data_IF_365718349915
#
_entry.id   IF_365718349915
#
_cell.length_a   1.000
_cell.length_b   1.000
_cell.length_c   1.000
_cell.angle_alpha   90.00
_cell.angle_beta   90.00
_cell.angle_gamma   90.00
#
_symmetry.space_group_name_H-M   'P 1'
#
loop_
_entity.id
_entity.type
_entity.pdbx_description
1 polymer ?
#
# COMPACT_ATOMS: atom_id res chain seq x y z
N UNK A 1 1.70 45.75 -76.09
CA UNK A 1 2.31 46.06 -74.98
C UNK A 1 1.50 44.89 -73.78
N UNK A 2 2.21 44.01 -73.15
CA UNK A 2 1.82 42.52 -72.93
C UNK A 2 2.16 42.85 -71.50
N UNK A 3 1.46 42.65 -70.73
CA UNK A 3 1.61 42.37 -69.01
C UNK A 3 1.54 41.14 -68.45
N UNK A 4 2.69 40.68 -68.39
CA UNK A 4 2.72 39.33 -67.80
C UNK A 4 2.94 39.51 -65.83
N UNK A 5 1.48 39.12 -65.88
CA UNK A 5 0.94 38.53 -64.10
C UNK A 5 2.06 37.06 -63.89
N UNK A 6 2.98 37.11 -62.67
CA UNK A 6 3.63 36.39 -61.91
C UNK A 6 2.83 36.11 -60.79
N UNK A 7 2.63 35.04 -60.93
CA UNK A 7 1.40 34.15 -59.70
C UNK A 7 2.81 33.97 -58.87
N UNK A 8 2.65 34.12 -57.46
CA UNK A 8 3.38 34.07 -56.06
C UNK A 8 2.47 32.94 -55.49
N UNK A 9 3.36 31.77 -55.70
CA UNK A 9 2.73 30.46 -54.69
C UNK A 9 3.15 31.01 -53.52
N UNK A 10 2.79 30.81 -52.29
CA UNK A 10 2.93 30.61 -50.94
C UNK A 10 2.90 29.59 -50.64
N UNK A 11 3.97 28.60 -50.54
CA UNK A 11 3.63 27.65 -49.50
C UNK A 11 3.75 27.79 -48.39
N UNK A 12 3.01 27.43 -47.20
CA UNK A 12 3.02 27.51 -45.89
C UNK A 12 3.17 26.12 -45.27
N UNK A 13 4.65 26.21 -45.03
CA UNK A 13 5.04 25.49 -44.19
C UNK A 13 4.23 24.95 -42.96
N UNK A 14 3.60 24.23 -43.10
CA UNK A 14 2.83 23.24 -41.57
C UNK A 14 3.88 22.75 -40.84
N UNK A 15 4.32 23.09 -39.24
CA UNK A 15 5.31 22.75 -38.63
C UNK A 15 4.02 21.61 -38.10
N UNK A 16 4.61 20.28 -37.99
CA UNK A 16 3.77 19.78 -37.30
C UNK A 16 4.14 20.06 -35.75
N UNK A 17 3.44 19.95 -34.48
CA UNK A 17 3.06 20.71 -33.26
C UNK A 17 3.20 19.07 -32.74
N UNK A 18 4.44 18.54 -32.51
CA UNK A 18 4.43 17.03 -31.68
C UNK A 18 4.58 17.21 -29.78
N UNK A 19 2.85 17.03 -30.05
CA UNK A 19 2.36 16.58 -28.83
C UNK A 19 3.55 15.58 -28.03
N UNK A 20 4.30 16.29 -27.09
CA UNK A 20 5.34 15.26 -25.90
C UNK A 20 3.86 14.53 -24.75
N UNK A 21 3.69 13.39 -25.62
CA UNK A 21 3.34 12.55 -24.76
C UNK A 21 4.34 12.13 -23.13
N UNK A 22 4.09 12.66 -22.39
CA UNK A 22 4.65 12.37 -21.07
C UNK A 22 3.99 10.70 -20.70
N UNK A 23 4.84 9.38 -21.30
CA UNK A 23 4.86 8.03 -20.80
C UNK A 23 5.25 8.23 -19.21
N UNK A 24 4.21 8.42 -18.36
CA UNK A 24 4.49 8.24 -16.94
C UNK A 24 4.35 7.26 -16.69
N UNK A 25 5.44 6.08 -16.46
CA UNK A 25 5.37 4.81 -15.80
C UNK A 25 4.46 5.11 -14.12
N UNK A 26 4.19 3.76 -13.98
CA UNK A 26 4.17 3.34 -12.45
C UNK A 26 5.00 4.38 -11.42
N UNK A 27 4.37 5.34 -10.80
CA UNK A 27 5.19 5.86 -9.51
C UNK A 27 5.30 4.98 -8.18
N UNK A 28 6.35 4.95 -7.50
CA UNK A 28 6.03 4.39 -6.34
C UNK A 28 5.68 5.22 -5.23
N UNK A 29 4.65 4.42 -4.77
CA UNK A 29 3.46 5.47 -3.69
C UNK A 29 4.14 5.38 -2.32
N UNK A 30 3.94 6.11 -1.21
CA UNK A 30 4.34 5.63 0.34
C UNK A 30 3.18 6.33 0.76
N UNK A 31 2.51 5.19 1.83
CA UNK A 31 1.39 5.80 2.99
C UNK A 31 2.10 5.71 4.43
N UNK A 32 1.83 6.10 5.23
CA UNK A 32 1.43 6.09 6.28
C UNK A 32 0.43 6.75 7.56
N UNK A 33 -0.12 5.97 8.04
CA UNK A 33 -1.23 6.23 8.95
C UNK A 33 -0.80 5.72 10.43
N UNK A 34 -1.45 6.28 11.30
CA UNK A 34 -0.92 6.16 12.74
C UNK A 34 -2.65 6.04 13.70
N UNK A 35 -2.17 5.48 14.57
CA UNK A 35 -3.42 5.25 15.42
C UNK A 35 -2.77 5.59 17.58
N UNK A 36 -2.97 6.57 17.48
CA UNK A 36 -2.84 6.94 19.10
C UNK A 36 -3.98 5.80 20.40
N UNK A 37 -3.13 5.12 20.96
CA UNK A 37 -4.01 4.08 22.03
C UNK A 37 -3.84 4.42 23.00
N UNK A 38 -4.72 4.06 24.20
CA UNK A 38 -4.21 4.30 25.79
C UNK A 38 -3.70 3.12 26.27
N UNK A 39 -3.81 1.94 25.31
CA UNK A 39 -3.39 1.35 26.01
C UNK A 39 -1.06 1.30 26.02
N UNK A 40 -0.64 0.62 27.14
CA UNK A 40 1.36 0.77 26.78
C UNK A 40 1.29 -0.01 25.45
N UNK A 41 2.93 0.19 25.28
CA UNK A 41 3.20 -0.23 23.96
C UNK A 41 3.73 -1.64 23.71
N UNK A 42 3.71 -2.19 24.95
CA UNK A 42 4.14 -3.39 25.05
C UNK A 42 2.46 -4.58 25.49
N UNK A 43 1.63 -3.92 25.59
CA UNK A 43 0.26 -4.68 25.63
C UNK A 43 0.11 -4.69 24.13
N UNK A 44 0.29 -3.66 23.43
CA UNK A 44 -0.41 -3.98 21.94
C UNK A 44 0.58 -4.29 21.21
N UNK A 45 1.76 -4.34 21.07
CA UNK A 45 2.49 -5.07 20.61
C UNK A 45 2.45 -6.76 20.83
N UNK A 46 2.06 -7.44 22.18
CA UNK A 46 1.72 -8.46 22.39
C UNK A 46 0.76 -9.08 21.43
N UNK A 47 -0.22 -7.89 20.98
CA UNK A 47 -1.41 -8.44 20.50
C UNK A 47 -0.97 -8.71 18.65
N UNK A 48 -0.35 -7.96 18.58
CA UNK A 48 0.17 -7.55 16.70
C UNK A 48 1.14 -7.87 16.57
N UNK A 49 2.50 -8.13 17.45
CA UNK A 49 3.77 -8.01 17.13
C UNK A 49 4.07 -9.23 16.25
N UNK A 50 3.18 -10.50 17.09
CA UNK A 50 3.20 -12.02 15.54
C UNK A 50 2.88 -11.89 14.31
N UNK A 51 3.99 -11.71 13.61
CA UNK A 51 3.86 -11.55 12.04
C UNK A 51 2.45 -12.95 11.57
N UNK A 52 2.96 -14.08 12.15
CA UNK A 52 1.87 -15.42 11.60
C UNK A 52 0.58 -15.43 12.72
N UNK A 53 0.33 -13.88 12.75
CA UNK A 53 -1.04 -13.41 13.90
C UNK A 53 -1.77 -11.80 12.92
N UNK A 54 -2.69 -12.43 12.24
CA UNK A 54 -3.71 -11.31 11.73
C UNK A 54 -5.08 -11.09 12.08
N UNK A 55 -5.40 -11.83 13.81
CA UNK A 55 -6.98 -12.38 14.01
C UNK A 55 -7.05 -11.01 14.16
N UNK A 56 -6.56 -9.66 14.38
CA UNK A 56 -6.65 -8.23 15.30
C UNK A 56 -7.43 -7.02 13.85
N UNK A 57 -6.95 -8.01 12.70
CA UNK A 57 -7.58 -7.34 11.70
C UNK A 57 -8.62 -8.00 11.32
N UNK A 58 -10.13 -6.68 10.87
CA UNK A 58 -11.15 -7.53 11.05
C UNK A 58 -11.53 -7.92 9.48
N UNK A 59 -10.62 -7.90 8.12
CA UNK A 59 -10.76 -7.99 7.26
C UNK A 59 -10.29 -9.46 6.91
N UNK A 60 -9.31 -9.91 7.91
CA UNK A 60 -8.85 -11.47 7.67
C UNK A 60 -9.63 -12.76 8.49
N UNK A 61 -9.76 -13.16 7.46
CA UNK A 61 -10.72 -14.44 8.13
C UNK A 61 -10.04 -15.58 8.69
N UNK A 62 -8.64 -15.62 8.44
CA UNK A 62 -7.60 -16.93 8.92
C UNK A 62 -6.25 -16.63 7.98
N UNK A 63 -5.53 -17.17 9.29
CA UNK A 63 -4.01 -16.89 9.00
C UNK A 63 -3.20 -17.96 9.37
N UNK A 64 -2.56 -18.66 8.20
CA UNK A 64 -1.35 -19.81 7.84
C UNK A 64 -0.32 -19.24 7.94
N UNK A 65 0.68 -20.37 8.38
CA UNK A 65 2.21 -19.58 7.94
C UNK A 65 3.62 -20.58 7.95
N UNK A 66 4.21 -20.34 8.07
CA UNK A 66 5.48 -21.15 8.85
C UNK A 66 6.80 -20.31 9.39
N UNK A 67 7.84 -20.48 10.45
CA UNK A 67 8.79 -19.89 10.29
C UNK A 67 8.61 -18.81 11.71
N UNK A 68 7.34 -18.97 12.35
CA UNK A 68 7.13 -17.38 13.18
C UNK A 68 7.37 -16.31 12.96
N UNK A 69 7.81 -15.61 13.93
CA UNK A 69 8.93 -14.66 13.71
C UNK A 69 10.19 -14.07 13.10
N UNK A 70 10.49 -15.33 12.52
CA UNK A 70 12.05 -15.18 12.14
C UNK A 70 12.15 -15.10 10.13
N UNK A 71 13.39 -14.49 9.92
CA UNK A 71 13.63 -13.77 8.72
C UNK A 71 12.95 -14.68 7.50
N UNK A 72 12.41 -14.49 6.57
CA UNK A 72 11.81 -15.37 5.68
C UNK A 72 10.68 -16.49 5.94
N UNK A 73 10.08 -16.22 7.30
CA UNK A 73 8.85 -16.71 7.24
C UNK A 73 7.40 -16.01 6.47
N UNK A 74 7.01 -16.93 6.91
CA UNK A 74 5.92 -16.95 5.50
C UNK A 74 4.39 -17.11 5.89
N UNK A 75 3.84 -16.27 5.71
CA UNK A 75 2.19 -16.18 6.43
C UNK A 75 1.27 -15.92 4.82
N UNK A 76 0.15 -17.03 4.79
CA UNK A 76 -0.57 -16.33 3.98
C UNK A 76 -2.13 -16.48 4.47
N UNK A 77 -2.81 -15.08 3.82
CA UNK A 77 -4.04 -14.56 4.72
C UNK A 77 -5.56 -15.08 3.78
N UNK A 78 -6.33 -15.35 4.49
CA UNK A 78 -7.50 -15.79 3.45
C UNK A 78 -8.27 -14.46 4.44
N UNK A 79 -9.04 -13.44 3.14
CA UNK A 79 -9.59 -12.31 3.69
C UNK A 79 -11.36 -12.98 3.52
N UNK A 80 -12.17 -11.94 4.47
CA UNK A 80 -13.53 -11.71 4.16
C UNK A 80 -13.85 -12.99 4.70
N UNK A 81 -13.86 -14.09 4.63
CA UNK A 81 -14.93 -15.37 4.87
C UNK A 81 -14.04 -16.57 4.36
N UNK A 82 -14.12 -18.13 4.74
CA UNK A 82 -13.74 -19.39 4.16
C UNK A 82 -13.90 -19.18 2.71
N UNK A 83 -12.73 -19.29 1.97
CA UNK A 83 -12.44 -19.64 0.59
C UNK A 83 -12.62 -18.27 0.02
N UNK A 84 -12.29 -17.06 0.58
CA UNK A 84 -12.25 -15.76 0.17
C UNK A 84 -10.57 -15.66 -0.53
N UNK A 85 -10.69 -14.13 -1.30
CA UNK A 85 -9.36 -13.50 -1.97
C UNK A 85 -8.04 -13.72 -0.37
N UNK A 86 -7.49 -13.77 -1.46
CA UNK A 86 -6.10 -14.40 -0.49
C UNK A 86 -4.91 -13.84 -1.12
N UNK A 87 -3.53 -13.34 0.28
CA UNK A 87 -2.70 -12.57 0.48
C UNK A 87 -1.69 -13.43 0.68
N UNK A 88 -0.36 -13.59 0.14
CA UNK A 88 0.57 -14.21 0.32
C UNK A 88 2.17 -13.02 0.76
N UNK A 89 2.82 -13.24 2.42
CA UNK A 89 3.88 -12.48 2.70
C UNK A 89 4.70 -13.12 3.34
N UNK A 90 5.45 -12.39 3.24
CA UNK A 90 6.92 -12.66 3.68
C UNK A 90 7.73 -11.93 4.43
N UNK A 91 8.03 -12.36 5.97
CA UNK A 91 8.81 -11.03 6.98
C UNK A 91 10.42 -11.23 6.51
N UNK A 92 10.71 -9.90 5.99
CA UNK A 92 12.26 -9.43 5.74
C UNK A 92 12.90 -9.31 7.59
N UNK A 93 12.02 -8.67 7.91
CA UNK A 93 12.79 -7.50 9.00
C UNK A 93 11.90 -8.03 10.21
N UNK A 94 12.57 -8.28 11.64
CA UNK A 94 12.27 -8.61 12.78
C UNK A 94 12.82 -7.74 14.04
N UNK A 95 12.45 -6.73 14.75
CA UNK A 95 13.04 -5.80 15.36
C UNK A 95 12.03 -5.88 16.79
N UNK A 96 11.94 -6.99 18.12
CA UNK A 96 11.21 -7.42 18.54
C UNK A 96 11.67 -5.89 19.82
N UNK A 97 12.85 -5.78 19.74
CA UNK A 97 13.19 -4.63 20.91
C UNK A 97 12.50 -3.20 20.76
N UNK A 98 12.38 -2.98 19.19
CA UNK A 98 11.62 -1.61 18.78
C UNK A 98 10.51 -1.90 18.45
N UNK A 99 9.60 -2.96 18.79
CA UNK A 99 8.43 -3.44 18.63
C UNK A 99 8.22 -2.82 17.03
N UNK A 100 9.04 -3.27 16.40
CA UNK A 100 8.31 -3.39 14.89
C UNK A 100 9.03 -4.87 14.09
N UNK A 101 7.94 -4.79 12.86
CA UNK A 101 8.41 -5.60 12.24
C UNK A 101 8.05 -5.03 10.42
N UNK A 102 8.75 -5.82 9.11
CA UNK A 102 8.89 -5.39 8.13
C UNK A 102 8.42 -6.41 7.34
N UNK A 103 7.43 -6.40 6.16
CA UNK A 103 7.19 -7.64 5.60
C UNK A 103 6.99 -7.33 3.77
N UNK A 104 6.64 -8.18 3.17
CA UNK A 104 6.51 -7.84 1.92
C UNK A 104 5.29 -8.71 1.17
N UNK A 105 4.61 -8.36 0.31
CA UNK A 105 3.58 -9.48 -0.37
C UNK A 105 4.59 -9.85 -1.81
N UNK A 106 4.26 -11.06 -1.56
CA UNK A 106 4.96 -12.45 -2.81
C UNK A 106 3.71 -12.58 -3.57
N UNK A 107 2.45 -12.85 -3.25
CA UNK A 107 1.34 -13.14 -4.49
C UNK A 107 -0.23 -12.33 -3.53
N UNK A 108 -0.56 -11.57 -4.67
CA UNK A 108 -2.13 -11.36 -4.60
C UNK A 108 -2.58 -10.76 -5.68
N UNK A 109 -3.79 -11.81 -6.19
CA UNK A 109 -4.48 -10.68 -7.38
C UNK A 109 -4.97 -9.24 -7.16
N UNK A 110 -4.69 -8.66 -8.26
CA UNK A 110 -4.77 -7.30 -8.22
C UNK A 110 -6.28 -6.50 -8.47
N UNK A 111 -7.24 -7.22 -8.61
CA UNK A 111 -8.51 -7.44 -8.07
C UNK A 111 -8.97 -7.92 -6.58
N UNK A 112 -8.36 -7.85 -5.68
CA UNK A 112 -8.26 -8.22 -4.94
C UNK A 112 -7.47 -6.72 -3.77
N UNK A 113 -6.32 -6.62 -4.47
CA UNK A 113 -5.48 -5.69 -3.57
C UNK A 113 -4.90 -4.70 -5.28
N UNK A 114 -5.28 -3.47 -5.44
CA UNK A 114 -4.49 -3.15 -6.97
C UNK A 114 -3.22 -2.54 -6.74
N UNK A 115 -2.46 -3.26 -6.31
CA UNK A 115 -0.58 -3.01 -5.70
C UNK A 115 0.05 -3.79 -6.78
N UNK A 116 1.65 -3.18 -6.79
CA UNK A 116 2.27 -4.31 -7.28
C UNK A 116 4.07 -4.06 -6.28
N UNK A 117 4.77 -4.87 -6.12
CA UNK A 117 5.93 -4.78 -5.12
C UNK A 117 5.60 -3.95 -4.12
N UNK A 118 4.66 -4.70 -3.65
CA UNK A 118 4.17 -4.03 -1.74
C UNK A 118 5.01 -4.31 -0.97
N UNK A 119 5.67 -4.07 -0.06
CA UNK A 119 6.37 -3.65 1.29
C UNK A 119 5.71 -2.42 1.77
N UNK A 120 5.60 -3.08 3.58
CA UNK A 120 4.93 -2.59 5.00
C UNK A 120 5.77 -2.60 5.73
N UNK A 121 5.73 -2.09 6.73
CA UNK A 121 6.49 -1.67 8.11
C UNK A 121 5.36 -1.81 9.43
N UNK A 122 4.90 -2.24 10.04
CA UNK A 122 4.34 -1.94 11.50
C UNK A 122 5.17 -1.73 12.82
N UNK A 123 5.18 -0.52 13.60
CA UNK A 123 5.79 -0.24 14.55
C UNK A 123 5.07 -0.03 15.85
N UNK A 124 5.31 -0.34 16.68
CA UNK A 124 4.46 0.54 18.28
C UNK A 124 5.98 1.11 18.99
N UNK A 125 5.27 2.51 19.30
CA UNK A 125 6.10 3.35 20.09
C UNK A 125 5.40 4.05 21.25
N UNK A 126 6.21 4.55 22.57
CA UNK A 126 5.21 5.15 23.25
C UNK A 126 5.12 6.63 22.99
N UNK A 127 3.56 6.72 23.64
CA UNK A 127 3.18 8.00 23.41
C UNK A 127 3.90 8.61 24.46
N UNK A 128 4.08 10.33 24.21
CA UNK A 128 4.43 10.99 25.13
C UNK A 128 3.19 11.71 25.76
N UNK A 129 2.81 11.54 27.52
CA UNK A 129 2.01 11.45 28.04
C UNK A 129 1.53 10.45 28.31
N UNK A 130 1.88 9.00 27.93
CA UNK A 130 1.06 7.56 28.21
C UNK A 130 0.21 6.83 27.09
N UNK A 131 0.42 5.58 26.62
CA UNK A 131 -0.17 5.27 25.91
C UNK A 131 0.91 4.81 24.80
N UNK A 132 0.20 4.54 23.43
CA UNK A 132 1.26 4.19 22.35
C UNK A 132 0.53 4.64 21.20
N UNK A 133 1.71 4.75 20.53
CA UNK A 133 1.50 5.06 18.95
C UNK A 133 1.81 4.03 17.69
N UNK A 134 0.73 3.38 17.05
CA UNK A 134 0.92 2.60 15.98
C UNK A 134 1.05 3.02 14.46
N UNK A 135 2.43 2.96 14.28
CA UNK A 135 2.66 3.43 12.56
C UNK A 135 2.30 2.40 11.69
N UNK A 136 1.60 1.94 10.82
CA UNK A 136 1.53 1.48 9.56
C UNK A 136 1.73 2.34 8.41
N UNK A 137 3.41 1.92 8.02
CA UNK A 137 3.59 2.24 6.89
C UNK A 137 4.00 1.63 5.59
N UNK A 138 3.90 1.78 4.86
CA UNK A 138 3.78 0.88 3.20
C UNK A 138 4.41 1.69 2.21
N UNK A 139 5.06 0.98 1.56
CA UNK A 139 5.56 1.31 -0.42
C UNK A 139 5.31 0.28 -1.38
N UNK A 140 4.20 0.78 -2.47
CA UNK A 140 4.04 -0.23 -3.42
C UNK A 140 3.83 0.56 -4.69
N UNK A 141 3.30 0.00 -5.64
CA UNK A 141 3.01 0.16 -7.30
C UNK A 141 1.28 0.52 -7.30
N UNK A 142 1.08 1.10 -8.39
CA UNK A 142 -0.35 0.41 -8.48
C UNK A 142 -0.37 -0.73 -9.26
N UNK A 143 -1.79 -1.43 -9.41
CA UNK A 143 -1.89 -2.79 -10.13
C UNK A 143 -1.51 -2.72 -11.56
N UNK A 144 -1.73 -2.12 -12.09
CA UNK A 144 -1.02 -1.55 -13.75
C UNK A 144 0.21 -1.03 -13.96
N UNK A 145 0.79 -2.03 -14.54
CA UNK A 145 2.56 -1.52 -14.51
C UNK A 145 2.66 -0.54 -15.81
N UNK A 146 1.76 -1.00 -16.38
CA UNK A 146 2.27 0.14 -18.21
C UNK A 146 1.13 1.19 -18.05
N UNK A 147 1.72 2.02 -18.72
CA UNK A 147 0.50 3.64 -19.45
C UNK A 147 -0.07 3.23 -19.03
N UNK A 148 -1.33 4.28 -19.10
CA UNK A 148 -2.94 4.65 -19.28
C UNK A 148 -3.69 3.68 -18.23
N UNK A 149 -3.73 3.19 -17.17
CA UNK A 149 -4.14 2.08 -15.96
C UNK A 149 -5.66 2.40 -16.47
N UNK A 150 -6.08 1.43 -16.20
CA UNK A 150 -7.99 1.55 -16.29
C UNK A 150 -7.99 1.93 -14.50
N UNK A 151 -8.93 3.07 -13.87
CA UNK A 151 -9.18 3.67 -13.18
C UNK A 151 -9.11 2.96 -11.61
N UNK A 152 -9.76 1.12 -12.14
CA UNK A 152 -9.04 0.59 -10.63
C UNK A 152 -8.07 -0.28 -10.36
N UNK A 153 -7.36 0.19 -11.46
CA UNK A 153 -5.91 -0.12 -11.07
C UNK A 153 -4.62 1.04 -11.27
N UNK A 154 -5.18 2.11 -11.44
CA UNK A 154 -4.36 3.15 -11.51
C UNK A 154 -3.79 3.76 -10.07
N UNK A 155 -2.88 4.82 -9.69
CA UNK A 155 -2.42 5.08 -8.55
C UNK A 155 -3.37 5.44 -7.35
N UNK A 156 -4.20 6.15 -7.74
CA UNK A 156 -5.64 6.32 -6.61
C UNK A 156 -6.17 5.51 -6.28
N UNK A 157 -6.49 4.49 -6.89
CA UNK A 157 -7.10 3.28 -6.41
C UNK A 157 -6.44 2.14 -5.70
N UNK A 158 -5.16 2.18 -6.20
CA UNK A 158 -3.70 2.01 -5.13
C UNK A 158 -3.87 2.29 -3.68
N UNK A 159 -3.98 3.63 -3.69
CA UNK A 159 -3.77 4.31 -2.49
C UNK A 159 -5.12 4.12 -1.67
N UNK A 160 -6.37 4.43 -2.36
CA UNK A 160 -7.17 4.13 -1.51
C UNK A 160 -7.20 2.84 -1.03
N UNK A 161 -7.13 2.12 -1.66
CA UNK A 161 -7.13 0.35 -0.98
C UNK A 161 -6.42 0.02 0.47
N UNK A 162 -5.22 0.74 -0.08
CA UNK A 162 -4.08 0.32 0.88
C UNK A 162 -4.79 1.13 2.34
N UNK A 163 -4.98 2.59 1.80
CA UNK A 163 -5.42 3.16 2.83
C UNK A 163 -6.35 2.74 3.68
N UNK A 164 -7.33 2.02 3.03
CA UNK A 164 -8.78 1.19 3.62
C UNK A 164 -8.01 -0.17 4.26
N UNK A 165 -7.15 -0.74 3.77
CA UNK A 165 -6.99 -1.68 4.91
C UNK A 165 -6.29 -1.54 6.06
N UNK A 166 -5.04 -0.48 6.07
CA UNK A 166 -4.37 0.42 7.23
C UNK A 166 -5.57 0.95 8.40
N UNK A 167 -6.48 1.57 7.86
CA UNK A 167 -6.92 2.58 8.43
C UNK A 167 -8.44 1.24 8.57
N UNK A 168 -8.86 0.00 8.62
CA UNK A 168 -9.45 -1.09 9.00
C UNK A 168 -9.02 -1.53 10.38
N UNK A 169 -7.90 -1.82 10.65
CA UNK A 169 -6.94 -2.44 10.84
C UNK A 169 -6.82 -1.86 12.17
N UNK A 170 -6.13 -0.28 12.24
CA UNK A 170 -5.92 0.71 13.04
C UNK A 170 -7.29 1.32 13.55
N UNK A 171 -8.38 1.09 12.97
CA UNK A 171 -9.57 0.94 14.17
C UNK A 171 -9.94 0.12 15.03
N UNK A 172 -9.53 -1.27 14.19
CA UNK A 172 -9.91 -1.92 15.45
C UNK A 172 -8.60 -2.37 16.36
N UNK A 173 -8.06 -1.47 16.47
CA UNK A 173 -6.83 -1.31 17.29
C UNK A 173 -7.53 -0.39 18.57
N UNK A 174 -8.15 1.16 17.86
CA UNK A 174 -8.24 1.86 18.64
C UNK A 174 -9.57 1.42 19.56
N UNK A 175 -10.51 0.38 18.84
CA UNK A 175 -11.99 -0.09 19.80
C UNK A 175 -11.36 -1.40 20.54
N UNK A 176 -10.21 -1.99 20.24
CA UNK A 176 -9.28 -2.72 21.46
C UNK A 176 -9.25 -2.56 22.66
N UNK A 177 -8.42 -1.67 22.49
CA UNK A 177 -7.58 -0.22 23.24
C UNK A 177 -7.64 0.67 23.30
N UNK A 178 -8.77 1.70 23.43
CA UNK A 178 -9.45 2.64 23.57
C UNK A 178 -7.96 3.76 22.70
N UNK A 179 -9.10 4.45 22.35
CA UNK A 179 -8.16 6.12 21.75
C UNK A 179 -7.68 6.72 22.93
N UNK A 180 -6.22 6.83 22.92
CA UNK A 180 -5.96 7.81 23.58
C UNK A 180 -6.56 9.44 23.65
N UNK A 181 -6.27 10.32 24.56
CA UNK A 181 -7.16 11.51 24.93
C UNK A 181 -6.37 12.28 24.98
#
# INVERSE_FOLDING_TARGET
MRISRRAAVLAGLMIPVATMAFAHGPSRQKLSLTAELAAPPEEVWAAIGNFQDMSWHPAVFSTTGSGENAIDATRHLVLGQEGGPTIDEVLYKYEPEKMSYSYRITAVEVTTLPVTNYSSRLTVTPREGGGSVVEWWGAFYRGYPNNDPPPELNDEAAIAAVTAVYQAGLDALKDRFGAAQ
#
